data_IF_547387263675
#
_entry.id   IF_547387263675
#
_cell.length_a   1.000
_cell.length_b   1.000
_cell.length_c   1.000
_cell.angle_alpha   90.00
_cell.angle_beta   90.00
_cell.angle_gamma   90.00
#
_symmetry.space_group_name_H-M   'P 1'
#
loop_
_entity.id
_entity.type
_entity.pdbx_description
1 polymer ?
#
# COMPACT_ATOMS: atom_id res chain seq x y z
N UNK A 1 26.53 -87.63 27.44
CA UNK A 1 25.65 -88.90 27.27
C UNK A 1 25.02 -87.99 25.60
N UNK A 2 25.18 -88.07 24.61
CA UNK A 2 24.56 -87.32 23.43
C UNK A 2 23.24 -87.68 23.65
N UNK A 3 22.66 -86.15 23.33
CA UNK A 3 20.96 -86.16 23.13
C UNK A 3 20.62 -86.98 21.52
N UNK A 4 21.15 -87.29 20.68
CA UNK A 4 21.28 -88.27 19.73
C UNK A 4 20.79 -89.68 19.72
N UNK A 5 21.19 -90.65 20.91
CA UNK A 5 21.34 -91.80 21.13
C UNK A 5 19.47 -91.85 22.11
N UNK A 6 18.49 -91.02 22.24
CA UNK A 6 17.36 -90.98 22.44
C UNK A 6 16.17 -91.02 21.14
N UNK A 7 16.94 -90.54 19.94
CA UNK A 7 16.55 -90.47 18.66
C UNK A 7 15.98 -91.85 18.02
N UNK A 8 15.30 -92.63 17.83
CA UNK A 8 14.96 -93.57 16.66
C UNK A 8 15.85 -93.38 15.56
N UNK A 9 16.70 -94.71 15.09
CA UNK A 9 17.85 -94.61 14.06
C UNK A 9 17.25 -94.14 12.48
N UNK A 10 15.85 -94.40 12.56
CA UNK A 10 15.60 -93.57 11.04
C UNK A 10 15.01 -92.65 10.71
N UNK A 11 14.80 -91.70 12.39
CA UNK A 11 14.40 -90.27 11.87
C UNK A 11 15.40 -89.28 12.79
N UNK A 12 16.59 -90.43 12.99
CA UNK A 12 18.37 -88.71 13.17
C UNK A 12 18.47 -88.17 12.28
N UNK A 13 18.07 -88.31 10.92
CA UNK A 13 18.57 -87.35 9.62
C UNK A 13 17.41 -86.13 9.66
N UNK A 14 16.50 -86.43 10.25
CA UNK A 14 15.02 -85.53 9.62
C UNK A 14 15.46 -84.56 11.15
N UNK A 15 15.81 -84.99 12.52
CA UNK A 15 15.80 -84.70 12.88
C UNK A 15 17.22 -83.39 13.32
N UNK A 16 18.25 -84.06 12.74
CA UNK A 16 19.35 -83.19 12.19
C UNK A 16 18.91 -81.98 11.41
N UNK A 17 18.63 -82.38 9.95
CA UNK A 17 17.72 -81.18 9.01
C UNK A 17 17.32 -80.33 10.05
N UNK A 18 15.92 -80.67 10.83
CA UNK A 18 15.28 -79.65 11.75
C UNK A 18 16.11 -78.88 12.44
N UNK A 19 16.99 -79.01 12.98
CA UNK A 19 17.91 -78.27 13.62
C UNK A 19 18.29 -77.77 12.94
N UNK A 20 19.59 -77.88 12.28
CA UNK A 20 19.63 -76.99 11.02
C UNK A 20 19.01 -75.76 10.62
N UNK A 21 17.93 -76.58 10.22
CA UNK A 21 16.96 -75.17 9.20
C UNK A 21 16.23 -74.30 10.69
N UNK A 22 16.77 -74.84 12.11
CA UNK A 22 15.96 -74.08 12.80
C UNK A 22 17.47 -72.81 13.41
N UNK A 23 18.60 -73.39 13.02
CA UNK A 23 19.80 -72.25 13.66
C UNK A 23 19.80 -71.59 12.11
N UNK A 24 19.61 -71.83 11.06
CA UNK A 24 19.48 -71.38 9.59
C UNK A 24 18.50 -69.58 9.89
N UNK A 25 17.14 -70.46 10.32
CA UNK A 25 15.99 -69.42 10.55
C UNK A 25 16.11 -68.24 11.73
N UNK A 26 17.16 -68.75 12.52
CA UNK A 26 17.26 -67.59 14.02
C UNK A 26 18.34 -66.54 13.35
N UNK A 27 19.47 -67.30 12.57
CA UNK A 27 20.43 -66.70 12.27
C UNK A 27 19.57 -65.51 10.90
N UNK A 28 19.21 -65.97 10.47
CA UNK A 28 18.34 -64.93 9.28
C UNK A 28 17.87 -63.75 9.97
N UNK A 29 16.42 -64.36 10.80
CA UNK A 29 15.97 -63.58 11.93
C UNK A 29 16.67 -62.12 12.70
N UNK A 30 17.65 -62.90 13.37
CA UNK A 30 18.81 -62.00 13.87
C UNK A 30 19.52 -60.91 12.91
N UNK A 31 19.42 -61.64 11.83
CA UNK A 31 20.55 -60.64 10.68
C UNK A 31 19.64 -59.48 10.50
N UNK A 32 18.24 -59.79 10.53
CA UNK A 32 17.15 -59.12 9.80
C UNK A 32 17.21 -57.93 10.82
N UNK A 33 16.90 -58.26 11.89
CA UNK A 33 16.74 -57.13 13.07
C UNK A 33 17.59 -56.16 13.49
N UNK A 34 18.77 -56.49 12.86
CA UNK A 34 20.17 -55.64 13.37
C UNK A 34 20.02 -55.02 12.25
N UNK A 35 19.72 -55.21 10.98
CA UNK A 35 19.58 -54.27 10.06
C UNK A 35 18.59 -53.05 9.75
N UNK A 36 17.57 -53.74 10.65
CA UNK A 36 16.34 -52.84 10.98
C UNK A 36 16.44 -51.89 11.79
N UNK A 37 17.28 -51.98 12.78
CA UNK A 37 17.26 -50.81 13.95
C UNK A 37 18.68 -50.15 13.66
N UNK A 38 19.56 -50.71 12.33
CA UNK A 38 20.49 -49.83 11.88
C UNK A 38 20.12 -48.98 10.69
N UNK A 39 19.11 -49.10 10.09
CA UNK A 39 18.71 -48.35 9.37
C UNK A 39 17.09 -47.42 10.06
N UNK A 40 17.01 -47.92 10.81
CA UNK A 40 16.00 -46.62 11.84
C UNK A 40 16.58 -45.96 12.46
N UNK A 41 18.03 -46.10 12.95
CA UNK A 41 18.89 -44.80 13.18
C UNK A 41 18.92 -44.40 12.43
N UNK A 42 19.48 -44.62 10.95
CA UNK A 42 19.84 -43.21 10.02
C UNK A 42 18.36 -42.99 9.34
N UNK A 43 17.44 -43.46 9.46
CA UNK A 43 16.38 -42.44 9.18
C UNK A 43 15.86 -41.81 10.22
N UNK A 44 16.22 -41.72 11.50
CA UNK A 44 15.82 -41.08 12.70
C UNK A 44 16.77 -39.91 12.49
N UNK A 45 17.90 -40.24 12.61
CA UNK A 45 18.70 -38.69 12.05
C UNK A 45 18.53 -38.02 10.71
N UNK A 46 18.39 -38.65 9.76
CA UNK A 46 17.79 -37.87 8.06
C UNK A 46 16.79 -37.32 8.32
N UNK A 47 15.84 -38.06 9.45
CA UNK A 47 14.61 -36.98 10.51
C UNK A 47 14.82 -35.72 10.65
N UNK A 48 15.06 -36.31 11.75
CA UNK A 48 15.86 -34.97 12.85
C UNK A 48 16.57 -33.64 11.42
N UNK A 49 18.06 -34.10 11.33
CA UNK A 49 18.41 -33.30 10.31
C UNK A 49 17.49 -32.38 9.31
N UNK A 50 16.23 -32.99 8.22
CA UNK A 50 15.34 -32.39 7.63
C UNK A 50 14.34 -31.74 8.67
N UNK A 51 13.80 -32.28 9.57
CA UNK A 51 13.20 -30.88 10.29
C UNK A 51 13.73 -29.96 10.96
N UNK A 52 15.01 -29.95 11.36
CA UNK A 52 15.95 -28.99 11.63
C UNK A 52 16.00 -27.98 10.65
N UNK A 53 16.01 -28.38 9.61
CA UNK A 53 16.34 -27.84 8.38
C UNK A 53 14.83 -27.26 7.62
N UNK A 54 13.94 -27.28 7.53
CA UNK A 54 13.14 -27.04 7.87
C UNK A 54 12.31 -26.04 8.20
N UNK A 55 12.88 -26.05 9.80
CA UNK A 55 12.21 -25.07 10.96
C UNK A 55 13.21 -24.20 10.58
N UNK A 56 14.56 -23.79 10.21
CA UNK A 56 15.55 -22.85 9.72
C UNK A 56 14.75 -22.23 8.43
N UNK A 57 14.09 -23.13 7.56
CA UNK A 57 13.65 -22.13 6.57
C UNK A 57 13.12 -21.32 7.07
N UNK A 58 11.94 -22.26 7.63
CA UNK A 58 10.38 -21.53 8.09
C UNK A 58 11.08 -20.41 8.81
N UNK A 59 11.94 -20.00 9.92
CA UNK A 59 11.85 -18.83 10.40
C UNK A 59 12.93 -17.74 9.73
N UNK A 60 13.93 -18.22 8.39
CA UNK A 60 14.34 -17.63 7.34
C UNK A 60 12.93 -16.72 6.84
N UNK A 61 12.46 -17.44 6.33
CA UNK A 61 10.73 -16.91 6.16
C UNK A 61 9.95 -16.10 6.65
N UNK A 62 9.78 -16.35 8.19
CA UNK A 62 9.19 -15.48 8.47
C UNK A 62 10.02 -14.20 8.78
N UNK A 63 11.11 -14.70 8.75
CA UNK A 63 11.97 -12.81 8.94
C UNK A 63 11.77 -12.39 8.04
N UNK A 64 11.62 -12.94 6.21
CA UNK A 64 11.73 -12.13 5.29
C UNK A 64 10.40 -11.38 5.50
N UNK A 65 9.23 -12.19 5.62
CA UNK A 65 7.94 -11.78 5.85
C UNK A 65 7.88 -10.65 6.78
N UNK A 66 8.31 -10.33 7.89
CA UNK A 66 8.59 -9.35 9.22
C UNK A 66 9.04 -8.47 8.27
N UNK A 67 10.16 -8.12 7.36
CA UNK A 67 10.87 -7.15 7.53
C UNK A 67 9.48 -6.68 5.65
N UNK A 68 9.24 -7.29 4.94
CA UNK A 68 8.34 -6.67 4.18
C UNK A 68 7.13 -6.07 4.44
N UNK A 69 6.52 -7.08 5.79
CA UNK A 69 5.38 -6.26 6.47
C UNK A 69 5.85 -5.00 6.92
N UNK A 70 7.12 -5.31 8.09
CA UNK A 70 7.61 -3.77 8.58
C UNK A 70 7.57 -2.55 7.07
N UNK A 71 8.02 -2.97 5.92
CA UNK A 71 7.93 -1.65 4.89
C UNK A 71 6.54 -1.55 4.25
N UNK A 72 6.03 -2.59 4.12
CA UNK A 72 4.47 -2.28 3.89
C UNK A 72 3.98 -1.14 5.26
N UNK A 73 3.80 -1.51 5.85
CA UNK A 73 3.28 -0.51 7.36
C UNK A 73 4.15 1.03 7.11
N UNK A 74 4.99 0.98 6.79
CA UNK A 74 6.27 2.13 6.60
C UNK A 74 5.64 2.97 5.37
N UNK A 75 5.43 2.30 4.44
CA UNK A 75 4.71 3.25 3.37
C UNK A 75 3.50 3.29 3.27
N UNK A 76 2.16 2.65 3.77
CA UNK A 76 1.05 3.08 4.60
C UNK A 76 0.86 4.00 5.17
N UNK A 77 2.01 4.31 6.51
CA UNK A 77 1.71 5.09 7.67
C UNK A 77 2.41 6.63 6.70
N UNK A 78 3.23 6.70 5.54
CA UNK A 78 3.98 7.53 4.77
C UNK A 78 2.52 8.13 4.10
N UNK A 79 2.19 7.24 3.30
CA UNK A 79 0.53 7.52 2.43
C UNK A 79 -0.71 8.18 3.19
N UNK A 80 -0.94 7.62 4.02
CA UNK A 80 -1.50 8.10 5.39
C UNK A 80 -1.25 10.03 6.07
N UNK A 81 -0.11 10.34 6.04
CA UNK A 81 0.66 11.23 6.60
C UNK A 81 0.42 12.12 5.32
N UNK A 82 0.61 11.69 4.15
CA UNK A 82 0.82 12.53 2.96
C UNK A 82 -0.96 13.03 2.92
N UNK A 83 -1.82 12.26 2.78
CA UNK A 83 -3.06 12.20 2.42
C UNK A 83 -4.15 13.05 3.87
N UNK A 84 -3.17 13.46 4.73
CA UNK A 84 -3.88 13.67 6.28
C UNK A 84 -2.72 15.47 5.81
N UNK A 85 -2.02 15.35 5.20
CA UNK A 85 -1.44 16.54 4.95
C UNK A 85 -2.11 17.24 3.73
N UNK A 86 -2.45 16.48 2.77
CA UNK A 86 -3.31 17.06 1.40
C UNK A 86 -4.42 17.65 1.76
N UNK A 87 -5.16 16.69 2.73
CA UNK A 87 -6.52 17.06 3.42
C UNK A 87 -6.43 18.53 3.82
N UNK A 88 -5.75 18.31 4.83
CA UNK A 88 -5.70 19.93 5.55
C UNK A 88 -5.35 21.04 4.60
N UNK A 89 -4.56 20.94 3.83
CA UNK A 89 -3.97 21.81 3.04
C UNK A 89 -5.33 22.50 1.99
N UNK A 90 -6.01 21.39 1.22
CA UNK A 90 -7.05 21.88 0.91
C UNK A 90 -8.04 22.56 1.78
N UNK A 91 -8.22 21.62 3.03
CA UNK A 91 -9.74 22.01 3.85
C UNK A 91 -9.12 23.79 4.39
N UNK A 92 -7.83 24.24 4.40
CA UNK A 92 -7.26 25.49 4.76
C UNK A 92 -7.37 26.53 3.97
N UNK A 93 -6.73 26.17 2.46
CA UNK A 93 -6.96 26.83 1.21
C UNK A 93 -8.59 27.11 1.10
N UNK A 94 -9.42 25.87 0.87
CA UNK A 94 -10.87 26.10 1.36
C UNK A 94 -11.66 27.35 2.03
N UNK A 95 -10.98 27.23 2.92
CA UNK A 95 -11.41 27.78 4.45
C UNK A 95 -11.00 29.69 4.52
N UNK A 96 -10.09 29.38 3.56
CA UNK A 96 -9.06 30.99 3.21
C UNK A 96 -9.86 31.56 2.36
N UNK A 97 -10.66 30.65 1.21
CA UNK A 97 -10.69 31.40 -0.04
C UNK A 97 -12.55 31.66 0.39
N UNK A 98 -12.88 31.10 1.18
CA UNK A 98 -14.37 31.39 2.42
C UNK A 98 -14.17 32.38 2.76
N UNK A 99 -13.00 32.95 3.24
CA UNK A 99 -13.14 33.97 4.47
C UNK A 99 -12.54 35.09 3.40
N UNK A 100 -12.41 35.40 2.47
CA UNK A 100 -11.81 36.35 1.38
C UNK A 100 -13.69 36.34 0.42
N UNK A 101 -14.11 35.30 0.43
CA UNK A 101 -15.32 35.75 -0.06
C UNK A 101 -16.43 36.64 0.86
N UNK A 102 -16.17 36.06 2.20
CA UNK A 102 -17.23 36.49 2.98
C UNK A 102 -16.63 37.92 3.73
N UNK A 103 -15.18 38.61 3.43
CA UNK A 103 -14.70 39.68 3.62
C UNK A 103 -15.44 40.61 2.49
N UNK A 104 -15.62 39.94 0.82
CA UNK A 104 -16.16 41.02 0.03
C UNK A 104 -17.76 41.19 0.08
N UNK A 105 -18.16 40.50 0.81
CA UNK A 105 -19.85 40.58 0.82
C UNK A 105 -20.12 41.22 1.94
N UNK A 106 -19.36 41.49 3.45
CA UNK A 106 -19.68 42.49 4.19
C UNK A 106 -18.46 43.90 3.68
N UNK A 107 -17.70 44.17 2.56
CA UNK A 107 -17.49 45.35 2.21
C UNK A 107 -15.79 45.08 2.59
N UNK A 108 -15.51 44.80 3.41
CA UNK A 108 -14.17 44.81 4.32
C UNK A 108 -13.04 44.74 3.41
N UNK A 109 -13.35 43.83 1.80
CA UNK A 109 -12.24 44.19 0.77
C UNK A 109 -12.87 43.98 -0.70
N UNK A 110 -12.61 45.27 -1.21
CA UNK A 110 -13.14 45.75 -2.48
C UNK A 110 -12.19 45.38 -3.89
N UNK A 111 -13.07 44.66 -4.84
CA UNK A 111 -12.16 44.54 -5.95
C UNK A 111 -12.43 45.73 -7.40
N UNK A 112 -10.98 45.94 -7.29
CA UNK A 112 -11.09 47.17 -8.30
C UNK A 112 -10.29 46.67 -9.83
N UNK A 113 -11.34 46.99 -10.53
CA UNK A 113 -10.54 46.49 -12.16
C UNK A 113 -10.44 47.84 -12.86
N UNK A 114 -9.29 47.03 -13.72
CA UNK A 114 -8.80 48.24 -14.45
C UNK A 114 -9.34 49.09 -15.44
N UNK A 115 -9.78 50.10 -15.56
CA UNK A 115 -10.75 50.75 -17.00
C UNK A 115 -9.48 50.68 -18.21
N UNK A 116 -10.22 50.30 -19.34
CA UNK A 116 -9.65 50.73 -20.57
C UNK A 116 -9.37 52.14 -20.83
N UNK A 117 -8.19 52.78 -21.44
CA UNK A 117 -8.12 54.11 -21.78
C UNK A 117 -9.10 54.17 -22.80
N UNK A 118 -9.98 55.73 -22.15
CA UNK A 118 -10.83 55.47 -23.05
C UNK A 118 -12.62 55.50 -22.40
N UNK A 119 -12.52 54.89 -21.27
CA UNK A 119 -13.51 55.14 -20.17
C UNK A 119 -13.81 56.20 -19.56
N UNK A 120 -13.60 57.53 -20.08
CA UNK A 120 -13.90 58.66 -19.02
C UNK A 120 -15.31 58.70 -18.77
N UNK A 121 -15.56 58.43 -17.44
CA UNK A 121 -16.76 58.99 -16.38
C UNK A 121 -18.25 58.96 -17.33
N UNK A 122 -18.73 58.27 -17.04
CA UNK A 122 -20.24 57.88 -17.83
C UNK A 122 -21.04 58.23 -15.80
N UNK A 123 -20.70 59.79 -15.77
CA UNK A 123 -21.79 60.14 -14.50
C UNK A 123 -20.81 60.69 -13.41
N UNK A 124 -20.12 62.08 -13.25
CA UNK A 124 -20.01 62.69 -12.03
C UNK A 124 -18.58 63.57 -12.71
N UNK A 125 -19.06 64.48 -12.65
CA UNK A 125 -17.59 66.24 -12.78
C UNK A 125 -16.54 65.71 -12.69
N UNK A 126 -15.38 65.23 -13.98
CA UNK A 126 -14.25 65.09 -13.93
C UNK A 126 -13.85 66.91 -14.39
N UNK A 127 -12.94 66.98 -12.60
CA UNK A 127 -12.09 68.33 -12.85
C UNK A 127 -10.72 66.96 -13.28
N UNK A 128 -9.68 67.37 -14.07
CA UNK A 128 -8.20 66.90 -14.52
C UNK A 128 -7.36 66.73 -13.27
N UNK A 129 -6.64 66.45 -12.91
CA UNK A 129 -6.10 66.39 -11.63
C UNK A 129 -4.71 66.43 -12.67
N UNK A 130 -4.19 67.29 -11.95
CA UNK A 130 -2.99 67.89 -12.49
C UNK A 130 -1.55 66.68 -11.69
N UNK A 131 -0.77 66.36 -13.07
CA UNK A 131 0.50 66.21 -12.91
C UNK A 131 1.18 66.36 -11.64
N UNK A 132 1.68 65.01 -11.10
CA UNK A 132 2.81 65.38 -10.16
C UNK A 132 3.67 64.20 -10.05
N UNK A 133 5.32 64.46 -10.54
CA UNK A 133 6.07 63.72 -10.56
C UNK A 133 6.10 62.98 -9.38
N UNK A 134 6.92 61.69 -9.54
CA UNK A 134 7.61 60.77 -9.04
C UNK A 134 6.74 59.55 -8.85
N UNK A 135 7.30 58.74 -9.41
CA UNK A 135 7.35 57.17 -9.04
C UNK A 135 6.13 56.51 -8.26
N UNK A 136 5.02 56.14 -9.04
CA UNK A 136 4.63 55.07 -8.63
C UNK A 136 3.71 54.41 -9.57
N UNK A 137 3.65 53.34 -10.12
CA UNK A 137 3.01 52.54 -11.00
C UNK A 137 1.48 53.39 -11.80
N UNK A 138 2.10 53.93 -12.92
CA UNK A 138 0.55 54.35 -13.31
C UNK A 138 -0.40 53.20 -14.31
N UNK A 139 -0.88 52.45 -13.22
CA UNK A 139 -1.66 51.83 -13.61
C UNK A 139 -2.85 52.37 -13.74
N UNK A 140 -3.52 51.97 -15.44
CA UNK A 140 -5.28 52.66 -15.59
C UNK A 140 -6.03 53.18 -15.00
N UNK A 141 -6.44 53.95 -15.23
CA UNK A 141 -7.97 54.56 -14.16
C UNK A 141 -8.75 53.20 -13.36
N UNK A 142 -8.78 53.16 -12.14
CA UNK A 142 -9.28 51.63 -11.78
C UNK A 142 -10.76 52.14 -11.30
N UNK A 143 -11.74 51.45 -11.27
CA UNK A 143 -13.03 51.52 -10.97
C UNK A 143 -13.43 50.91 -9.71
N UNK A 144 -13.41 50.58 -8.37
CA UNK A 144 -14.31 49.86 -7.76
C UNK A 144 -15.40 49.23 -8.03
N UNK A 145 -15.95 48.10 -7.65
CA UNK A 145 -16.91 46.66 -7.74
C UNK A 145 -17.97 47.40 -7.26
N UNK A 146 -19.03 47.25 -7.05
CA UNK A 146 -20.22 47.49 -5.95
C UNK A 146 -20.25 45.80 -5.54
N UNK A 147 -20.25 45.75 -3.97
CA UNK A 147 -19.86 44.54 -3.98
C UNK A 147 -20.95 42.70 -3.74
N UNK A 148 -22.10 43.32 -4.30
CA UNK A 148 -22.59 42.91 -4.31
C UNK A 148 -22.76 42.21 -5.93
N UNK A 149 -22.06 43.13 -6.78
CA UNK A 149 -21.92 42.58 -8.20
C UNK A 149 -20.42 42.07 -8.43
N UNK A 150 -20.06 42.41 -7.53
CA UNK A 150 -18.44 41.75 -7.15
C UNK A 150 -18.54 39.89 -7.05
N UNK A 151 -19.05 40.24 -6.35
CA UNK A 151 -19.78 38.46 -5.45
C UNK A 151 -20.35 37.76 -6.51
N UNK A 152 -21.58 38.44 -6.97
CA UNK A 152 -22.04 38.09 -8.44
C UNK A 152 -20.79 37.28 -9.19
N UNK A 153 -20.40 37.79 -10.04
CA UNK A 153 -19.10 37.74 -10.64
C UNK A 153 -18.06 36.52 -10.28
N UNK A 154 -18.05 36.46 -9.52
CA UNK A 154 -16.98 35.22 -8.25
C UNK A 154 -18.29 34.00 -8.41
N UNK A 155 -19.28 33.85 -7.90
CA UNK A 155 -19.75 33.21 -7.94
C UNK A 155 -20.15 32.32 -9.19
N UNK A 156 -20.52 32.77 -10.49
CA UNK A 156 -20.68 32.75 -11.65
C UNK A 156 -19.47 32.16 -12.06
N UNK A 157 -18.09 32.39 -11.71
CA UNK A 157 -17.06 32.04 -12.30
C UNK A 157 -16.79 30.64 -11.08
N UNK A 158 -17.06 30.69 -10.54
CA UNK A 158 -16.68 29.29 -9.21
C UNK A 158 -17.71 28.26 -9.67
N UNK A 159 -19.36 28.77 -9.74
CA UNK A 159 -19.95 27.97 -10.34
C UNK A 159 -19.41 27.29 -12.29
N UNK A 160 -19.04 28.44 -12.78
CA UNK A 160 -18.75 27.27 -14.29
C UNK A 160 -17.05 26.79 -14.28
N UNK A 161 -16.59 26.95 -13.00
CA UNK A 161 -15.05 26.16 -13.09
C UNK A 161 -15.89 25.02 -12.72
N UNK A 162 -16.57 24.39 -11.50
CA UNK A 162 -16.82 22.98 -11.14
C UNK A 162 -17.53 22.36 -12.27
N UNK A 163 -18.45 23.48 -13.38
CA UNK A 163 -18.96 22.82 -14.24
C UNK A 163 -18.16 22.28 -14.96
N UNK A 164 -17.00 22.64 -15.47
CA UNK A 164 -15.99 22.52 -16.71
C UNK A 164 -15.32 21.33 -16.37
N UNK A 165 -14.92 21.12 -14.46
CA UNK A 165 -14.11 19.94 -13.82
C UNK A 165 -15.31 18.62 -13.78
N UNK A 166 -16.68 19.20 -13.84
CA UNK A 166 -17.06 17.57 -13.64
C UNK A 166 -17.38 17.48 -15.05
N UNK A 167 -17.52 18.39 -16.51
CA UNK A 167 -17.76 17.90 -17.59
C UNK A 167 -16.20 17.08 -18.45
N UNK A 168 -15.06 17.50 -17.99
CA UNK A 168 -13.91 17.12 -17.97
C UNK A 168 -13.95 15.37 -17.61
N UNK A 169 -14.48 15.47 -15.88
CA UNK A 169 -14.43 14.11 -15.59
C UNK A 169 -15.21 13.00 -16.31
N UNK A 170 -16.64 14.00 -16.78
CA UNK A 170 -17.47 12.98 -17.55
C UNK A 170 -16.93 12.24 -18.65
N UNK A 171 -16.24 13.09 -19.45
CA UNK A 171 -15.40 12.86 -20.68
C UNK A 171 -14.11 11.66 -20.44
N UNK A 172 -13.16 12.58 -19.41
CA UNK A 172 -12.24 10.68 -18.69
C UNK A 172 -13.00 9.57 -18.76
N UNK A 173 -13.71 9.37 -18.48
CA UNK A 173 -14.80 8.21 -17.87
C UNK A 173 -14.96 7.81 -19.47
N UNK A 174 -15.65 8.53 -20.07
CA UNK A 174 -16.08 7.85 -21.50
C UNK A 174 -15.23 7.49 -22.10
N UNK A 175 -14.28 8.01 -22.45
CA UNK A 175 -12.97 7.62 -23.20
C UNK A 175 -12.44 6.04 -22.76
N UNK A 176 -12.17 6.22 -21.07
CA UNK A 176 -11.99 4.74 -20.70
C UNK A 176 -12.81 3.66 -20.96
N UNK A 177 -13.77 4.11 -21.54
CA UNK A 177 -14.94 3.40 -22.01
C UNK A 177 -15.03 2.46 -23.00
N UNK A 178 -14.62 3.76 -23.70
CA UNK A 178 -13.95 2.90 -25.25
C UNK A 178 -12.77 2.82 -25.53
N UNK A 179 -11.92 2.25 -24.62
CA UNK A 179 -10.65 1.54 -24.52
C UNK A 179 -10.70 0.39 -24.24
#
# INVERSE_FOLDING_TARGET
MSVLDLIPPPVRPWAVALVLMAIAGASAAGAWKVQDWRYGQQLAEKAGQADQAALKRAEDAMAKLAIEQAKRLALEARLKTNDETHHKELSDAKTAQQRVSDDLATAHVRLSVILAAGFGSVGGNGLSATASAGGVVHGGTRAELEPAHAQRIIGITDAGDRGLIALAACQGYVRELSR
#
